data_IF_031387449052
#
_entry.id   IF_031387449052
#
_cell.length_a   1.000
_cell.length_b   1.000
_cell.length_c   1.000
_cell.angle_alpha   90.00
_cell.angle_beta   90.00
_cell.angle_gamma   90.00
#
_symmetry.space_group_name_H-M   'P 1'
#
loop_
_entity.id
_entity.type
_entity.pdbx_description
1 polymer ?
#
# COMPACT_ATOMS: atom_id res chain seq x y z
N UNK A 1 -3.49 5.75 -25.42
CA UNK A 1 -1.61 7.15 -24.85
C UNK A 1 -0.83 6.52 -25.57
N UNK A 2 0.28 6.78 -26.12
CA UNK A 2 1.47 6.31 -26.51
C UNK A 2 2.08 5.85 -25.50
N UNK A 3 2.98 4.74 -25.45
CA UNK A 3 3.66 4.19 -24.60
C UNK A 3 4.61 5.11 -23.60
N UNK A 4 4.98 6.34 -24.58
CA UNK A 4 6.00 7.67 -23.52
C UNK A 4 4.81 8.53 -23.02
N UNK A 5 3.83 8.74 -23.28
CA UNK A 5 3.09 9.69 -23.11
C UNK A 5 2.53 9.35 -21.48
N UNK A 6 2.22 7.67 -21.50
CA UNK A 6 1.66 7.19 -20.28
C UNK A 6 2.89 7.15 -19.24
N UNK A 7 4.01 7.02 -19.67
CA UNK A 7 5.53 7.12 -18.77
C UNK A 7 5.72 8.49 -18.36
N UNK A 8 5.52 8.92 -18.95
CA UNK A 8 5.36 10.87 -17.91
C UNK A 8 4.48 11.00 -17.19
N UNK A 9 3.02 10.74 -17.76
CA UNK A 9 1.87 11.09 -16.62
C UNK A 9 2.52 10.40 -15.41
N UNK A 10 2.59 9.17 -15.68
CA UNK A 10 2.91 8.33 -14.40
C UNK A 10 3.87 8.89 -13.45
N UNK A 11 5.06 9.45 -13.99
CA UNK A 11 6.18 9.59 -13.28
C UNK A 11 5.63 10.84 -12.60
N UNK A 12 4.98 11.94 -13.61
CA UNK A 12 4.52 13.27 -12.66
C UNK A 12 3.77 13.05 -11.99
N UNK A 13 2.19 11.96 -11.67
CA UNK A 13 1.43 11.86 -10.99
C UNK A 13 2.12 10.96 -9.31
N UNK A 14 3.37 10.35 -9.80
CA UNK A 14 4.19 9.69 -9.18
C UNK A 14 5.06 11.21 -8.23
N UNK A 15 5.90 11.71 -8.66
CA UNK A 15 6.14 12.91 -8.11
C UNK A 15 4.97 13.62 -7.63
N UNK A 16 3.75 14.35 -8.00
CA UNK A 16 2.92 14.77 -6.57
C UNK A 16 2.49 14.28 -5.59
N UNK A 17 2.26 12.41 -5.93
CA UNK A 17 1.74 11.95 -4.81
C UNK A 17 3.01 12.16 -3.39
N UNK A 18 4.58 12.10 -3.83
CA UNK A 18 5.66 12.29 -3.32
C UNK A 18 5.83 13.50 -2.67
N UNK A 19 5.10 14.82 -3.39
CA UNK A 19 5.26 15.87 -2.63
C UNK A 19 4.36 16.40 -1.69
N UNK A 20 2.88 15.34 -2.37
CA UNK A 20 2.07 15.68 -1.23
C UNK A 20 2.14 15.07 0.47
N UNK A 21 2.82 13.55 0.08
CA UNK A 21 3.32 12.71 1.07
C UNK A 21 4.00 13.71 2.11
N UNK A 22 5.12 13.89 2.06
CA UNK A 22 6.43 14.76 2.08
C UNK A 22 5.76 16.26 3.24
N UNK A 23 5.08 16.57 2.32
CA UNK A 23 4.25 17.86 2.99
C UNK A 23 3.69 17.91 3.42
N UNK A 24 2.56 16.70 3.82
CA UNK A 24 1.80 16.26 4.82
C UNK A 24 2.12 15.79 5.83
N UNK A 25 3.57 15.18 5.69
CA UNK A 25 4.52 14.24 6.91
C UNK A 25 5.00 15.99 7.51
N UNK A 26 5.62 16.89 7.25
CA UNK A 26 6.12 18.56 7.19
C UNK A 26 4.92 18.66 8.48
N UNK A 27 3.88 18.75 7.88
CA UNK A 27 2.67 19.71 8.17
C UNK A 27 2.31 19.02 9.88
N UNK A 28 2.13 17.61 9.76
CA UNK A 28 2.14 16.89 10.89
C UNK A 28 3.06 17.18 11.93
N UNK A 29 4.36 17.13 12.05
CA UNK A 29 5.05 17.37 12.62
C UNK A 29 5.33 18.77 12.92
N UNK A 30 4.81 19.63 12.30
CA UNK A 30 4.66 21.25 12.38
C UNK A 30 3.52 21.03 13.66
N UNK A 31 2.25 20.24 13.27
CA UNK A 31 1.14 20.35 14.21
C UNK A 31 1.26 19.66 15.52
N UNK A 32 2.02 19.01 15.45
CA UNK A 32 2.19 17.58 16.59
C UNK A 32 3.78 17.56 16.88
N UNK A 33 4.21 17.52 18.34
CA UNK A 33 5.38 17.69 18.66
C UNK A 33 5.66 16.78 19.31
N UNK A 34 4.51 15.64 19.61
CA UNK A 34 4.86 15.10 21.17
C UNK A 34 5.11 13.71 20.84
N UNK A 35 5.39 12.85 21.58
CA UNK A 35 5.97 11.73 21.21
C UNK A 35 5.64 10.34 20.17
N UNK A 36 4.35 10.90 19.88
CA UNK A 36 4.01 10.14 18.67
C UNK A 36 4.29 10.74 17.35
N UNK A 37 5.02 12.06 17.20
CA UNK A 37 4.85 13.15 16.33
C UNK A 37 5.60 12.53 14.61
N UNK A 38 6.66 11.42 15.08
CA UNK A 38 7.20 10.80 14.21
C UNK A 38 6.25 9.40 13.22
N UNK A 39 5.77 8.75 14.03
CA UNK A 39 4.77 7.91 13.59
C UNK A 39 3.85 8.79 13.05
N UNK A 40 3.02 9.43 13.62
CA UNK A 40 2.10 9.91 12.85
C UNK A 40 1.72 10.88 11.83
N UNK A 41 3.18 11.65 11.61
CA UNK A 41 3.41 11.92 10.48
C UNK A 41 3.52 10.98 9.06
N UNK A 42 4.35 10.16 9.37
CA UNK A 42 4.32 9.00 8.11
C UNK A 42 3.05 8.78 7.92
N UNK A 43 2.24 8.19 8.68
CA UNK A 43 0.58 7.61 8.74
C UNK A 43 0.48 8.58 7.45
N UNK A 44 0.08 9.90 8.13
CA UNK A 44 -0.76 11.48 7.63
C UNK A 44 -0.15 11.51 5.97
N UNK A 45 1.22 11.33 6.21
CA UNK A 45 1.85 11.51 4.66
C UNK A 45 1.50 10.97 3.73
N UNK A 46 1.74 9.45 4.17
CA UNK A 46 1.28 8.11 3.24
C UNK A 46 -0.08 7.86 3.04
N UNK A 47 -1.16 8.35 4.06
CA UNK A 47 -2.34 8.60 3.83
C UNK A 47 -2.94 9.42 2.75
N UNK A 48 -2.60 10.71 2.85
CA UNK A 48 -2.84 12.01 1.56
C UNK A 48 -2.18 11.32 0.38
N UNK A 49 -0.71 10.97 0.30
CA UNK A 49 0.13 10.41 -0.44
C UNK A 49 -0.61 9.66 -1.86
N UNK A 50 -0.93 8.63 -0.90
CA UNK A 50 -1.69 7.76 -1.70
C UNK A 50 -3.18 8.50 -2.17
N UNK A 51 -4.00 9.00 -1.36
CA UNK A 51 -5.43 9.31 -1.73
C UNK A 51 -5.16 10.45 -3.59
N UNK A 52 -4.29 11.28 -3.16
CA UNK A 52 -3.71 12.13 -3.88
C UNK A 52 -3.19 11.30 -5.29
N UNK A 53 -2.43 10.37 -5.06
CA UNK A 53 -1.78 9.17 -6.70
C UNK A 53 -3.12 8.51 -6.96
N UNK A 54 -4.06 7.98 -6.01
CA UNK A 54 -5.39 7.78 -6.61
C UNK A 54 -6.44 8.53 -7.53
N UNK A 55 -6.46 9.63 -6.79
CA UNK A 55 -6.95 10.78 -7.97
C UNK A 55 -6.21 10.90 -8.99
N UNK A 56 -4.85 11.29 -8.98
CA UNK A 56 -4.33 11.82 -10.51
C UNK A 56 -4.59 10.58 -11.43
N UNK A 57 -4.31 8.96 -11.08
CA UNK A 57 -4.24 8.16 -11.63
C UNK A 57 -5.48 7.73 -12.32
N UNK A 58 -6.54 8.44 -11.75
CA UNK A 58 -8.10 7.95 -12.15
C UNK A 58 -8.25 9.04 -13.53
N UNK A 59 -7.92 10.31 -13.00
CA UNK A 59 -8.51 11.35 -13.83
C UNK A 59 -7.91 11.46 -15.17
N UNK A 60 -6.61 10.93 -14.83
CA UNK A 60 -5.42 11.44 -15.98
C UNK A 60 -4.97 9.94 -16.93
N UNK A 61 -4.12 9.33 -16.32
CA UNK A 61 -3.96 8.01 -16.40
C UNK A 61 -5.08 6.97 -17.19
N UNK A 62 -6.32 6.60 -16.59
CA UNK A 62 -7.49 5.77 -16.78
C UNK A 62 -8.86 6.45 -17.49
N UNK A 63 -8.90 7.33 -18.40
CA UNK A 63 -9.53 8.40 -19.40
C UNK A 63 -10.13 7.03 -19.95
N UNK A 64 -10.79 6.34 -18.93
CA UNK A 64 -11.76 5.05 -19.35
C UNK A 64 -13.37 5.34 -19.02
N UNK A 65 -13.89 5.19 -20.60
CA UNK A 65 -15.48 5.05 -20.49
C UNK A 65 -15.50 4.03 -20.51
N UNK A 66 -16.17 3.05 -19.72
CA UNK A 66 -17.54 2.03 -19.71
C UNK A 66 -18.20 2.05 -18.25
N UNK A 67 -19.40 2.41 -18.31
CA UNK A 67 -20.33 2.16 -17.80
C UNK A 67 -20.39 2.51 -15.66
N UNK A 68 -19.48 2.12 -14.72
CA UNK A 68 -19.33 2.16 -13.88
C UNK A 68 -18.00 1.93 -12.71
N UNK A 69 -17.67 3.17 -12.26
CA UNK A 69 -16.34 3.61 -11.59
C UNK A 69 -16.20 3.26 -10.62
N UNK A 70 -17.45 2.55 -9.87
CA UNK A 70 -17.33 1.28 -8.08
C UNK A 70 -16.75 0.51 -8.39
N UNK A 71 -16.61 -0.66 -9.67
CA UNK A 71 -16.31 -1.73 -9.80
C UNK A 71 -14.65 -1.84 -9.74
N UNK A 72 -13.82 -0.89 -11.15
CA UNK A 72 -12.54 -0.81 -10.59
C UNK A 72 -11.88 0.04 -9.40
N UNK A 73 -12.07 0.79 -8.91
CA UNK A 73 -11.71 1.48 -7.34
C UNK A 73 -12.00 0.27 -6.47
N UNK A 74 -13.12 -0.59 -6.31
CA UNK A 74 -13.35 -1.58 -5.69
C UNK A 74 -12.09 -2.83 -6.33
N UNK A 75 -11.85 -3.33 -7.23
CA UNK A 75 -10.56 -4.17 -7.55
C UNK A 75 -9.27 -3.74 -7.09
N UNK A 76 -8.90 -2.41 -7.44
CA UNK A 76 -7.62 -1.65 -7.02
C UNK A 76 -7.77 -1.88 -5.22
N UNK A 77 -8.47 -1.38 -4.59
CA UNK A 77 -8.62 -1.45 -3.05
C UNK A 77 -8.50 -2.89 -2.44
N UNK A 78 -9.53 -3.60 -3.15
CA UNK A 78 -9.29 -5.17 -2.88
C UNK A 78 -7.85 -5.38 -2.89
N UNK A 79 -6.78 -5.51 -3.80
CA UNK A 79 -6.00 -5.59 -4.51
C UNK A 79 -4.58 -5.52 -3.52
N UNK A 80 -4.97 -3.66 -3.38
CA UNK A 80 -3.98 -3.31 -1.61
C UNK A 80 -4.00 -3.64 -0.54
N UNK A 81 -5.48 -4.16 -0.39
CA UNK A 81 -5.47 -4.57 0.83
C UNK A 81 -5.14 -5.78 1.22
N UNK A 82 -5.51 -7.13 0.04
CA UNK A 82 -4.96 -7.85 -0.16
C UNK A 82 -3.71 -8.08 0.35
N UNK A 83 -2.81 -7.15 -0.53
CA UNK A 83 -1.18 -6.70 -0.29
C UNK A 83 -0.79 -6.94 0.86
N UNK A 84 -1.67 -5.62 1.97
CA UNK A 84 -1.54 -5.10 3.20
C UNK A 84 -1.68 -6.41 3.99
N UNK A 85 -2.72 -7.44 3.84
CA UNK A 85 -2.68 -8.21 4.99
C UNK A 85 -2.14 -9.12 4.71
N UNK A 86 -1.67 -9.59 3.44
CA UNK A 86 -0.47 -10.48 3.55
C UNK A 86 1.07 -10.40 4.00
N UNK A 87 1.24 -8.87 3.85
CA UNK A 87 2.53 -8.23 4.70
C UNK A 87 2.20 -8.61 6.13
N UNK A 88 0.93 -8.40 6.69
CA UNK A 88 0.81 -8.00 8.16
C UNK A 88 0.95 -9.66 8.19
N UNK A 89 0.07 -10.69 7.61
CA UNK A 89 0.77 -12.20 8.00
C UNK A 89 2.00 -12.61 8.11
N UNK A 90 2.90 -12.08 7.32
CA UNK A 90 4.45 -12.29 7.21
C UNK A 90 5.28 -11.79 8.48
N UNK A 91 4.51 -10.33 8.47
CA UNK A 91 5.28 -9.83 10.01
C UNK A 91 4.40 -10.32 10.99
N UNK A 92 3.75 -10.95 11.53
CA UNK A 92 2.96 -11.06 12.11
C UNK A 92 3.69 -12.73 13.07
N UNK A 93 3.99 -13.72 11.97
CA UNK A 93 4.95 -14.70 11.88
C UNK A 93 6.24 -14.40 12.29
N UNK A 94 7.11 -13.37 11.57
CA UNK A 94 7.83 -12.74 11.72
C UNK A 94 8.57 -12.67 12.41
N UNK A 95 7.93 -11.40 13.20
CA UNK A 95 8.20 -10.70 14.59
C UNK A 95 7.91 -11.43 15.93
N UNK A 96 6.46 -12.27 15.54
CA UNK A 96 5.71 -13.44 16.69
C UNK A 96 6.89 -13.97 17.10
N UNK A 97 7.93 -15.04 16.33
CA UNK A 97 8.63 -15.82 16.29
C UNK A 97 9.96 -15.41 17.18
N UNK A 98 10.14 -14.28 16.38
CA UNK A 98 11.40 -13.34 16.88
C UNK A 98 11.14 -12.78 18.40
N UNK A 99 10.25 -12.47 18.54
CA UNK A 99 9.47 -12.07 20.25
C UNK A 99 9.59 -13.31 21.24
N UNK A 100 8.57 -14.57 20.55
CA UNK A 100 8.93 -15.66 21.58
C UNK A 100 10.46 -16.33 21.92
N UNK A 101 10.86 -16.27 20.75
CA UNK A 101 12.17 -17.47 20.58
C UNK A 101 13.68 -16.45 20.42
N UNK A 102 13.41 -15.11 20.49
CA UNK A 102 14.73 -14.12 20.76
C UNK A 102 15.93 -14.16 19.84
N UNK A 103 15.75 -15.10 18.42
CA UNK A 103 17.15 -15.93 17.76
C UNK A 103 16.53 -15.78 16.14
N UNK A 104 17.57 -15.23 15.77
CA UNK A 104 17.20 -15.42 13.93
C UNK A 104 17.01 -16.24 13.07
N UNK A 105 17.45 -17.62 13.59
CA UNK A 105 16.74 -18.80 13.27
C UNK A 105 15.47 -18.70 12.93
N UNK A 106 14.58 -18.36 14.24
CA UNK A 106 13.53 -18.81 14.61
C UNK A 106 12.80 -17.60 13.77
N UNK A 107 13.37 -16.35 14.04
CA UNK A 107 12.36 -15.08 13.43
C UNK A 107 12.64 -15.65 11.34
N UNK A 108 13.63 -16.09 10.92
CA UNK A 108 13.78 -16.33 9.29
C UNK A 108 12.57 -17.87 9.32
N UNK A 109 12.57 -18.47 10.21
CA UNK A 109 11.42 -19.37 9.85
C UNK A 109 10.17 -19.05 10.26
N UNK A 110 9.79 -18.03 11.02
CA UNK A 110 8.30 -17.46 11.09
C UNK A 110 9.01 -16.87 9.70
N UNK A 111 9.48 -15.90 9.36
CA UNK A 111 9.64 -15.52 8.08
C UNK A 111 8.88 -16.23 6.99
N UNK A 112 9.29 -17.12 6.50
CA UNK A 112 9.22 -18.34 5.71
C UNK A 112 7.52 -18.76 5.77
N UNK A 113 7.61 -19.21 6.79
CA UNK A 113 5.96 -19.55 7.42
C UNK A 113 4.99 -18.96 7.04
N UNK A 114 5.15 -17.52 7.35
CA UNK A 114 4.23 -16.30 7.10
C UNK A 114 4.01 -16.12 5.34
N UNK A 115 5.28 -16.21 5.06
CA UNK A 115 5.34 -15.95 3.38
C UNK A 115 4.26 -16.74 2.76
N UNK A 116 4.39 -18.38 3.23
CA UNK A 116 3.71 -19.66 2.55
C UNK A 116 2.35 -19.19 2.95
N UNK A 117 1.86 -19.19 4.40
CA UNK A 117 1.01 -18.85 4.59
C UNK A 117 0.42 -17.34 3.90
N UNK A 118 0.81 -16.50 3.95
CA UNK A 118 0.54 -14.72 2.85
C UNK A 118 0.29 -15.39 1.28
N UNK A 119 0.65 -15.86 1.03
CA UNK A 119 0.78 -16.41 -0.84
C UNK A 119 -0.34 -17.70 -0.99
N UNK A 120 -0.68 -18.20 0.33
CA UNK A 120 -2.05 -19.52 -0.16
C UNK A 120 -2.97 -18.28 0.30
N UNK A 121 -3.04 -17.40 1.28
CA UNK A 121 -4.32 -16.91 1.26
C UNK A 121 -4.30 -15.73 0.33
N UNK A 122 -3.43 -15.37 -0.25
CA UNK A 122 -3.36 -14.22 -1.42
C UNK A 122 -3.84 -14.50 -2.53
N UNK A 123 -3.78 -16.12 -2.71
CA UNK A 123 -4.23 -16.84 -3.96
C UNK A 123 -5.73 -17.11 -3.75
N UNK A 124 -5.99 -17.05 -2.64
CA UNK A 124 -7.52 -17.35 -2.48
C UNK A 124 -7.96 -16.09 -2.67
N UNK A 125 -7.82 -15.24 -2.02
CA UNK A 125 -8.63 -13.90 -2.25
C UNK A 125 -8.18 -12.90 -3.75
N UNK A 126 -7.39 -13.26 -4.13
CA UNK A 126 -7.39 -12.82 -6.05
C UNK A 126 -8.36 -13.98 -6.44
N UNK A 127 -7.97 -14.82 -6.43
CA UNK A 127 -9.03 -15.79 -6.88
C UNK A 127 -10.74 -15.73 -6.85
N UNK A 128 -11.21 -15.53 -5.25
CA UNK A 128 -12.19 -15.08 -4.90
C UNK A 128 -13.12 -13.33 -5.73
N UNK A 129 -12.03 -12.10 -5.28
CA UNK A 129 -12.41 -10.90 -5.20
C UNK A 129 -11.56 -10.59 -6.67
N UNK A 130 -10.86 -10.68 -7.22
CA UNK A 130 -10.18 -9.96 -8.39
C UNK A 130 -10.88 -10.72 -9.73
N UNK A 131 -10.69 -12.36 -9.49
CA UNK A 131 -10.72 -13.06 -10.69
C UNK A 131 -12.01 -13.94 -10.96
N UNK A 132 -12.81 -13.46 -9.78
CA UNK A 132 -14.32 -14.36 -10.01
C UNK A 132 -15.60 -12.84 -11.11
#
# INVERSE_FOLDING_TARGET
MSASRLVIFYALFAGLSILANIGFQKLSVMAYSGAFSVPLSVFVGTGVGLVVKFALDKVWIFRYRHRDLSHGVRSFLLYTVMGLATTAIFWGFEFGADAIYHSEPARLMGGVVGLVIGYVVKYRLDKKFVFA
#
